data_IF_232655221358
#
_entry.id   IF_232655221358
#
_cell.length_a   1.000
_cell.length_b   1.000
_cell.length_c   1.000
_cell.angle_alpha   90.00
_cell.angle_beta   90.00
_cell.angle_gamma   90.00
#
_symmetry.space_group_name_H-M   'P 1'
#
loop_
_entity.id
_entity.type
_entity.pdbx_description
1 polymer ?
#
# COMPACT_ATOMS: atom_id res chain seq x y z
N UNK A 1 -19.99 29.78 -12.77
CA UNK A 1 -19.94 28.36 -12.21
C UNK A 1 -19.82 28.73 -10.56
N UNK A 2 -20.58 27.97 -10.08
CA UNK A 2 -21.19 28.14 -8.75
C UNK A 2 -19.56 26.81 -8.18
N UNK A 3 -19.36 27.41 -6.80
CA UNK A 3 -18.36 26.62 -6.15
C UNK A 3 -18.22 25.14 -5.89
N UNK A 4 -19.88 24.58 -5.80
CA UNK A 4 -20.28 23.57 -5.94
C UNK A 4 -19.56 22.73 -7.24
N UNK A 5 -20.02 23.42 -8.32
CA UNK A 5 -19.65 22.87 -9.63
C UNK A 5 -18.48 22.71 -9.89
N UNK A 6 -17.47 23.99 -9.83
CA UNK A 6 -16.19 23.90 -9.52
C UNK A 6 -15.59 22.28 -8.39
N UNK A 7 -15.93 22.27 -7.33
CA UNK A 7 -15.51 20.94 -6.48
C UNK A 7 -15.83 19.99 -7.22
N UNK A 8 -17.06 19.63 -8.25
CA UNK A 8 -17.57 18.19 -9.11
C UNK A 8 -16.33 18.28 -10.29
N UNK A 9 -16.28 19.43 -10.64
CA UNK A 9 -15.25 18.75 -11.82
C UNK A 9 -13.79 18.52 -11.16
N UNK A 10 -13.62 18.86 -10.04
CA UNK A 10 -12.14 18.22 -10.17
C UNK A 10 -12.24 17.09 -9.48
N UNK A 11 -13.36 17.01 -9.20
CA UNK A 11 -13.91 15.33 -8.36
C UNK A 11 -13.79 14.65 -9.62
N UNK A 12 -14.75 14.65 -10.66
CA UNK A 12 -14.80 13.87 -11.83
C UNK A 12 -13.22 14.43 -12.81
N UNK A 13 -12.16 14.95 -12.78
CA UNK A 13 -11.24 15.42 -13.14
C UNK A 13 -10.80 13.79 -13.94
N UNK A 14 -10.35 13.13 -15.10
CA UNK A 14 -9.65 12.28 -15.17
C UNK A 14 -8.42 12.75 -15.13
N UNK A 15 -7.57 11.61 -14.77
CA UNK A 15 -6.19 11.87 -14.36
C UNK A 15 -5.75 10.38 -13.80
N UNK A 16 -4.19 10.29 -14.03
CA UNK A 16 -3.66 9.27 -13.73
C UNK A 16 -3.94 8.83 -11.89
N UNK A 17 -4.20 7.83 -11.67
CA UNK A 17 -4.20 7.73 -10.23
C UNK A 17 -3.35 8.48 -9.14
N UNK A 18 -2.43 8.22 -9.69
CA UNK A 18 -1.15 9.05 -8.80
C UNK A 18 -1.46 10.84 -8.69
N UNK A 19 -2.00 11.66 -9.88
CA UNK A 19 -2.68 12.84 -9.64
C UNK A 19 -3.91 12.59 -8.95
N UNK A 20 -4.94 12.16 -9.42
CA UNK A 20 -6.75 11.88 -9.01
C UNK A 20 -6.67 12.11 -7.52
N UNK A 21 -5.86 11.62 -6.75
CA UNK A 21 -5.85 12.02 -5.01
C UNK A 21 -5.73 13.34 -4.78
N UNK A 22 -4.35 14.25 -5.82
CA UNK A 22 -4.37 15.34 -5.46
C UNK A 22 -5.55 16.29 -6.15
N UNK A 23 -5.42 16.31 -7.31
CA UNK A 23 -6.80 17.11 -7.74
C UNK A 23 -8.04 16.83 -6.55
N UNK A 24 -8.23 15.75 -6.25
CA UNK A 24 -9.59 15.56 -5.38
C UNK A 24 -9.52 16.64 -3.97
N UNK A 25 -8.70 16.69 -3.60
CA UNK A 25 -7.94 17.70 -2.62
C UNK A 25 -7.84 18.88 -2.56
N UNK A 26 -7.54 19.01 -3.78
CA UNK A 26 -7.27 20.97 -4.43
C UNK A 26 -8.35 21.77 -3.98
N UNK A 27 -9.73 21.41 -4.41
CA UNK A 27 -10.66 22.46 -3.75
C UNK A 27 -10.85 22.50 -2.22
N UNK A 28 -10.53 21.49 -1.72
CA UNK A 28 -10.12 21.66 0.20
C UNK A 28 -8.96 22.07 0.68
N UNK A 29 -7.78 22.19 -0.23
CA UNK A 29 -6.68 22.96 0.16
C UNK A 29 -7.10 24.76 -0.20
N UNK A 30 -7.64 24.77 -1.64
CA UNK A 30 -7.60 26.06 -1.59
C UNK A 30 -8.68 26.77 -0.94
N UNK A 31 -10.10 26.00 -0.69
CA UNK A 31 -10.93 26.61 0.52
C UNK A 31 -10.24 26.78 1.95
N UNK A 32 -9.27 26.14 2.29
CA UNK A 32 -9.01 26.01 3.54
C UNK A 32 -7.76 27.27 3.40
N UNK A 33 -6.88 27.56 2.57
CA UNK A 33 -6.25 28.60 2.42
C UNK A 33 -6.95 30.46 2.10
N UNK A 34 -7.71 29.97 1.82
CA UNK A 34 -8.65 31.09 1.39
C UNK A 34 -9.38 31.59 2.54
N UNK A 35 -9.77 30.28 3.50
CA UNK A 35 -10.63 30.81 4.68
C UNK A 35 -9.24 31.44 5.89
N UNK A 36 -8.32 30.93 5.94
CA UNK A 36 -7.30 31.48 6.74
C UNK A 36 -6.74 32.33 6.80
N UNK A 37 -6.74 33.22 4.43
CA UNK A 37 -6.79 34.62 4.84
C UNK A 37 -7.38 35.53 4.75
N UNK A 38 -8.68 34.96 4.75
CA UNK A 38 -10.34 35.98 5.54
C UNK A 38 -9.64 36.32 6.41
N UNK A 39 -9.77 34.83 7.65
CA UNK A 39 -9.15 35.00 8.87
C UNK A 39 -7.60 36.26 9.31
N UNK A 40 -6.89 36.33 8.97
CA UNK A 40 -6.13 36.92 9.01
C UNK A 40 -6.02 38.28 8.32
N UNK A 41 -7.04 38.51 7.97
CA UNK A 41 -7.18 39.77 7.50
C UNK A 41 -8.08 40.74 8.36
N UNK A 42 -8.76 39.91 8.94
CA UNK A 42 -9.76 40.32 9.70
C UNK A 42 -8.94 40.74 10.91
N UNK A 43 -7.95 39.88 11.70
CA UNK A 43 -6.97 40.14 12.60
C UNK A 43 -5.33 41.43 12.10
N UNK A 44 -5.46 41.90 11.23
CA UNK A 44 -4.61 43.05 10.75
C UNK A 44 -3.79 42.15 10.15
N UNK A 45 -3.38 41.09 9.66
CA UNK A 45 -2.34 40.04 8.99
C UNK A 45 -2.82 40.15 7.49
N UNK A 46 -2.23 40.81 7.01
CA UNK A 46 -2.61 40.91 5.37
C UNK A 46 -2.01 39.88 4.85
N UNK A 47 -2.79 38.70 4.11
CA UNK A 47 -2.21 37.75 3.49
C UNK A 47 -2.16 38.33 1.89
N UNK A 48 -0.87 38.59 1.08
CA UNK A 48 -0.81 38.98 0.07
C UNK A 48 -1.44 37.35 -0.99
N UNK A 49 -1.92 37.48 -1.89
CA UNK A 49 -2.27 36.86 -2.66
C UNK A 49 -0.86 35.72 -2.90
N UNK A 50 -0.18 36.02 -3.08
CA UNK A 50 1.25 35.60 -3.63
C UNK A 50 1.83 34.36 -2.34
N UNK A 51 1.53 35.03 -1.44
CA UNK A 51 1.42 34.01 -0.01
C UNK A 51 0.34 32.99 0.61
N UNK A 52 -0.95 33.36 -0.34
CA UNK A 52 -1.88 32.54 -0.43
C UNK A 52 -1.59 31.08 -1.47
N UNK A 53 -0.96 31.61 -2.91
CA UNK A 53 -0.43 30.39 -3.47
C UNK A 53 1.08 29.58 -3.15
N UNK A 54 1.34 30.39 -2.51
CA UNK A 54 2.62 29.55 -1.63
C UNK A 54 2.25 28.31 -0.51
N UNK A 55 0.86 28.99 0.40
CA UNK A 55 0.72 28.17 1.23
C UNK A 55 -0.11 26.97 0.64
N UNK A 56 -1.38 26.90 -0.27
CA UNK A 56 -2.05 25.75 -0.92
C UNK A 56 -0.22 25.27 -1.70
N UNK A 57 0.48 25.78 -2.47
CA UNK A 57 1.83 24.70 -2.68
C UNK A 57 2.54 24.13 -1.67
N UNK A 58 2.73 24.82 -0.93
CA UNK A 58 3.10 23.75 -0.08
C UNK A 58 2.38 23.22 0.84
N UNK A 59 0.89 22.89 1.05
CA UNK A 59 0.63 21.51 1.34
C UNK A 59 0.40 20.73 -0.16
N UNK A 60 0.04 21.12 -0.91
CA UNK A 60 -0.06 20.10 -2.04
C UNK A 60 1.63 19.46 -1.97
N UNK A 61 2.58 19.67 -2.25
CA UNK A 61 4.07 19.47 -1.86
C UNK A 61 3.76 18.89 -0.65
N UNK A 62 3.69 18.77 0.62
CA UNK A 62 3.42 17.89 1.34
C UNK A 62 2.61 16.41 1.66
N UNK A 63 1.14 16.88 0.27
CA UNK A 63 0.16 15.90 0.27
C UNK A 63 1.23 14.58 -0.54
N UNK A 64 2.29 15.58 -1.78
CA UNK A 64 2.94 14.35 -2.35
C UNK A 64 4.20 13.86 -1.92
N UNK A 65 4.87 14.17 -0.66
CA UNK A 65 5.85 13.87 0.09
C UNK A 65 4.93 12.65 0.95
N UNK A 66 3.76 12.81 1.29
CA UNK A 66 3.49 12.02 2.22
C UNK A 66 2.80 10.08 0.99
N UNK A 67 2.42 10.93 -0.53
CA UNK A 67 2.07 9.89 -0.77
C UNK A 67 3.31 9.20 -1.70
N UNK A 68 4.72 9.62 -1.82
CA UNK A 68 5.31 9.26 -2.67
C UNK A 68 7.04 9.43 -2.08
N UNK A 69 7.07 9.20 -0.25
CA UNK A 69 7.95 9.34 0.44
C UNK A 69 9.27 9.43 -0.46
N UNK A 70 9.81 8.62 -1.37
CA UNK A 70 11.19 8.18 -2.10
C UNK A 70 11.15 9.16 -2.90
N UNK A 71 10.31 10.49 -3.15
CA UNK A 71 10.73 11.43 -4.03
C UNK A 71 11.58 12.42 -2.91
N UNK A 72 12.96 12.70 -3.68
CA UNK A 72 13.33 13.30 -2.81
C UNK A 72 13.42 14.98 -3.08
N UNK A 73 13.48 15.74 -2.34
CA UNK A 73 13.64 17.50 -2.52
C UNK A 73 12.52 18.05 -3.43
N UNK A 74 11.45 18.27 -2.93
CA UNK A 74 10.41 18.37 -3.74
C UNK A 74 10.46 20.27 -3.56
N UNK A 75 11.12 20.78 -4.71
CA UNK A 75 10.99 22.26 -4.60
C UNK A 75 10.31 22.91 -6.00
N UNK A 76 9.65 21.93 -6.46
CA UNK A 76 9.04 22.23 -7.80
C UNK A 76 7.60 23.65 -8.10
N UNK A 77 7.83 23.82 -9.10
CA UNK A 77 7.13 25.30 -9.44
C UNK A 77 5.65 24.32 -9.38
N UNK A 78 4.31 24.43 -9.75
CA UNK A 78 2.44 23.99 -9.83
C UNK A 78 2.94 23.14 -11.58
N UNK A 79 3.24 24.06 -12.20
CA UNK A 79 4.05 23.32 -13.46
C UNK A 79 4.71 21.90 -13.24
N UNK A 80 5.84 22.48 -12.81
CA UNK A 80 6.84 21.56 -12.85
C UNK A 80 5.90 20.19 -12.18
N UNK A 81 5.18 20.28 -10.79
CA UNK A 81 4.59 19.19 -9.98
C UNK A 81 3.75 18.49 -11.07
N UNK A 82 2.88 19.31 -12.06
CA UNK A 82 1.90 18.39 -12.26
C UNK A 82 2.52 17.64 -13.74
N UNK A 83 3.82 17.99 -13.94
CA UNK A 83 4.86 17.36 -15.43
C UNK A 83 5.41 16.27 -14.66
N UNK A 84 5.96 16.29 -13.69
CA UNK A 84 6.86 15.67 -12.80
C UNK A 84 5.81 14.08 -12.51
N UNK A 85 4.36 14.34 -11.53
CA UNK A 85 3.66 13.32 -11.19
C UNK A 85 2.97 12.61 -12.58
N UNK A 86 2.79 13.48 -13.54
CA UNK A 86 2.02 13.15 -15.14
C UNK A 86 3.27 11.81 -15.45
N UNK A 87 4.56 12.21 -15.33
CA UNK A 87 5.75 11.26 -16.25
C UNK A 87 6.43 10.39 -15.27
N UNK A 88 6.24 10.17 -13.79
CA UNK A 88 6.53 9.52 -12.55
C UNK A 88 6.15 8.08 -13.14
N UNK A 89 7.72 7.50 -12.91
CA UNK A 89 7.01 5.83 -12.91
C UNK A 89 7.78 5.28 -11.91
N UNK A 90 7.49 4.99 -10.68
CA UNK A 90 7.77 4.02 -9.76
C UNK A 90 8.73 3.00 -9.83
N UNK A 91 10.36 3.03 -9.69
CA UNK A 91 10.92 1.62 -9.91
C UNK A 91 10.58 1.24 -8.97
N UNK A 92 9.72 -0.31 -9.53
CA UNK A 92 9.30 -1.28 -8.83
C UNK A 92 10.93 -2.03 -8.75
N UNK A 93 11.06 -2.53 -7.27
CA UNK A 93 11.93 -3.29 -7.07
C UNK A 93 10.78 -4.42 -6.65
N UNK A 94 10.75 -6.19 -7.61
CA UNK A 94 10.26 -7.00 -6.88
C UNK A 94 11.34 -8.02 -7.34
N UNK A 95 10.89 -9.15 -6.34
CA UNK A 95 11.72 -10.67 -6.43
C UNK A 95 10.44 -11.12 -7.25
N UNK A 96 10.57 -11.85 -8.17
CA UNK A 96 9.82 -12.80 -8.57
C UNK A 96 10.32 -13.72 -8.26
N UNK A 97 8.85 -14.47 -6.92
CA UNK A 97 9.17 -15.70 -6.83
C UNK A 97 8.54 -16.66 -7.77
N UNK A 98 9.15 -17.69 -8.43
CA UNK A 98 8.35 -18.66 -9.02
C UNK A 98 8.52 -19.71 -8.86
N UNK A 99 6.93 -20.36 -8.05
CA UNK A 99 6.66 -21.40 -8.29
C UNK A 99 7.09 -22.54 -8.68
N UNK A 100 8.36 -23.42 -8.86
CA UNK A 100 8.41 -24.69 -10.01
C UNK A 100 7.96 -25.92 -9.36
N UNK A 101 7.67 -26.99 -9.83
CA UNK A 101 7.08 -28.33 -9.73
C UNK A 101 8.60 -28.88 -8.88
N UNK A 102 8.65 -29.74 -8.11
CA UNK A 102 9.78 -30.91 -7.46
C UNK A 102 9.64 -31.69 -9.03
N UNK A 103 10.99 -32.75 -8.75
CA UNK A 103 11.56 -33.72 -9.45
C UNK A 103 9.96 -34.32 -9.39
N UNK A 104 10.15 -35.50 -10.26
CA UNK A 104 9.61 -37.16 -10.57
C UNK A 104 9.90 -37.40 -9.21
N UNK A 105 9.03 -38.51 -8.53
CA UNK A 105 9.23 -38.94 -7.37
C UNK A 105 9.60 -38.19 -6.04
N UNK A 106 9.66 -37.02 -5.99
CA UNK A 106 9.31 -35.95 -4.77
C UNK A 106 7.93 -35.03 -5.15
N UNK A 107 7.79 -34.43 -3.47
CA UNK A 107 6.99 -33.94 -3.23
C UNK A 107 7.21 -32.66 -2.70
N UNK A 108 6.67 -31.68 -2.96
CA UNK A 108 6.67 -30.50 -2.74
C UNK A 108 5.77 -30.25 -1.58
N UNK A 109 6.17 -29.52 -0.36
CA UNK A 109 5.69 -28.95 0.93
C UNK A 109 5.48 -27.35 1.26
N UNK A 110 4.44 -27.38 0.84
CA UNK A 110 4.46 -25.67 0.91
C UNK A 110 3.39 -25.39 2.62
N UNK A 111 4.45 -24.83 3.46
CA UNK A 111 4.02 -24.63 4.67
C UNK A 111 3.98 -22.81 5.09
N UNK A 112 2.92 -22.84 6.12
CA UNK A 112 2.53 -21.50 6.23
C UNK A 112 2.11 -21.39 8.06
N UNK A 113 2.56 -20.85 8.95
CA UNK A 113 2.07 -20.36 10.12
C UNK A 113 1.40 -19.19 10.06
N UNK A 114 -0.21 -18.75 10.75
CA UNK A 114 -0.88 -17.89 11.17
C UNK A 114 -0.59 -17.51 12.67
N UNK A 115 0.27 -16.18 12.78
CA UNK A 115 0.15 -15.64 14.16
C UNK A 115 -0.45 -14.06 14.17
N UNK A 116 -1.63 -14.26 15.03
CA UNK A 116 -2.21 -12.90 15.07
C UNK A 116 -1.24 -12.02 16.32
N UNK A 117 -0.93 -12.38 17.07
CA UNK A 117 0.03 -11.65 18.25
C UNK A 117 0.85 -12.62 18.23
N UNK A 118 2.01 -11.75 19.51
CA UNK A 118 3.30 -12.95 19.46
C UNK A 118 3.92 -12.84 20.87
N UNK A 119 3.26 -13.59 21.64
CA UNK A 119 2.38 -14.97 21.61
C UNK A 119 0.83 -13.90 21.18
N UNK A 120 -0.04 -15.76 20.79
CA UNK A 120 -1.26 -15.03 20.52
C UNK A 120 -1.75 -16.49 19.77
N UNK A 121 -2.99 -16.35 19.65
CA UNK A 121 -4.10 -17.28 19.43
C UNK A 121 -3.68 -17.62 17.50
N UNK A 122 -3.07 -18.76 17.08
CA UNK A 122 -2.33 -19.14 15.98
C UNK A 122 -3.24 -20.16 15.47
N UNK A 123 -2.51 -20.26 14.19
CA UNK A 123 -3.40 -21.66 13.38
C UNK A 123 -1.64 -21.73 12.46
N UNK A 124 -1.72 -23.18 11.85
CA UNK A 124 -1.26 -22.99 10.62
C UNK A 124 -1.69 -23.97 9.47
N UNK A 125 -1.13 -23.76 8.35
CA UNK A 125 -1.30 -24.74 7.10
C UNK A 125 -0.70 -25.47 6.08
N UNK A 126 -0.53 -26.47 5.46
CA UNK A 126 0.12 -26.66 4.57
C UNK A 126 -0.49 -26.96 3.28
N UNK A 127 0.13 -27.20 2.12
CA UNK A 127 -0.61 -28.38 0.79
C UNK A 127 0.94 -28.71 0.23
N UNK A 128 0.73 -30.13 0.19
CA UNK A 128 1.59 -31.34 -0.73
C UNK A 128 1.08 -31.21 -2.03
N UNK A 129 2.14 -30.84 -2.84
CA UNK A 129 2.11 -31.27 -4.42
C UNK A 129 3.44 -32.74 -4.98
N UNK A 130 2.59 -33.09 -5.92
CA UNK A 130 3.27 -34.16 -7.08
C UNK A 130 4.31 -33.58 -7.47
N UNK A 131 4.77 -33.95 -8.65
CA UNK A 131 6.10 -33.61 -9.59
C UNK A 131 5.40 -32.95 -10.98
N UNK A 132 4.23 -32.73 -10.33
CA UNK A 132 3.22 -32.49 -12.12
C UNK A 132 2.50 -30.99 -11.55
N UNK A 133 2.57 -30.59 -9.96
CA UNK A 133 2.49 -29.29 -9.59
C UNK A 133 0.65 -29.91 -9.10
N UNK A 134 0.23 -31.13 -9.03
CA UNK A 134 -1.14 -31.33 -8.46
C UNK A 134 -1.28 -31.48 -6.81
N UNK A 135 -2.52 -31.08 -6.66
CA UNK A 135 -2.37 -30.99 -5.17
C UNK A 135 -3.01 -32.47 -4.62
N UNK A 136 -2.52 -33.19 -3.74
CA UNK A 136 -2.24 -34.38 -3.09
C UNK A 136 -2.88 -34.14 -1.80
N UNK A 137 -2.51 -32.98 -1.00
CA UNK A 137 -2.73 -33.25 0.40
C UNK A 137 -3.36 -31.60 0.48
N UNK A 138 -3.89 -31.08 1.27
CA UNK A 138 -3.93 -29.53 2.05
C UNK A 138 -4.49 -30.24 3.46
N UNK A 139 -3.68 -29.57 4.66
CA UNK A 139 -4.53 -29.04 6.18
C UNK A 139 -4.47 -27.98 6.33
N UNK A 140 -5.52 -27.14 7.60
CA UNK A 140 -5.19 -26.05 8.07
C UNK A 140 -5.84 -26.88 9.64
N UNK A 141 -4.91 -26.08 10.76
CA UNK A 141 -5.08 -26.29 11.91
C UNK A 141 -5.16 -25.36 13.14
N UNK A 142 -5.82 -24.85 13.75
CA UNK A 142 -5.82 -24.40 15.00
C UNK A 142 -5.12 -24.77 15.98
N UNK A 143 -3.69 -24.17 16.74
CA UNK A 143 -3.04 -24.42 17.91
C UNK A 143 -3.04 -24.17 19.60
N UNK A 144 -3.75 -22.75 18.83
CA UNK A 144 -4.11 -22.38 20.00
C UNK A 144 -3.40 -21.17 20.42
N UNK A 145 -2.92 -20.81 21.84
CA UNK A 145 -1.48 -19.66 22.20
C UNK A 145 -0.27 -19.49 22.06
N UNK A 146 0.59 -19.64 20.92
CA UNK A 146 1.95 -20.06 20.76
C UNK A 146 2.69 -19.02 20.06
N UNK A 147 3.65 -18.73 19.87
CA UNK A 147 4.74 -17.90 19.05
C UNK A 147 4.74 -18.08 17.49
N UNK A 148 5.00 -17.22 16.59
CA UNK A 148 5.47 -17.08 15.60
C UNK A 148 6.20 -18.25 14.92
N UNK A 149 6.89 -18.16 15.82
CA UNK A 149 8.15 -19.30 15.17
C UNK A 149 7.43 -20.89 15.39
N UNK A 150 6.93 -20.99 17.00
CA UNK A 150 6.38 -22.24 17.21
C UNK A 150 5.32 -23.01 16.44
N UNK A 151 4.46 -21.78 15.49
CA UNK A 151 3.34 -22.10 14.44
C UNK A 151 4.44 -22.24 13.27
N UNK A 152 5.05 -21.78 12.84
CA UNK A 152 6.06 -22.33 11.25
C UNK A 152 6.78 -23.40 11.26
N UNK A 153 7.18 -23.69 12.72
CA UNK A 153 7.77 -25.12 12.75
C UNK A 153 6.86 -26.12 12.89
N UNK A 154 5.66 -26.24 13.47
CA UNK A 154 4.66 -27.14 13.64
C UNK A 154 4.06 -27.27 12.32
N UNK A 155 4.15 -26.09 11.63
CA UNK A 155 3.38 -26.20 10.19
C UNK A 155 4.49 -27.57 9.35
N UNK A 156 5.29 -27.31 9.61
CA UNK A 156 6.40 -27.73 8.77
C UNK A 156 6.64 -29.58 9.31
N UNK A 157 6.35 -29.79 10.60
CA UNK A 157 6.43 -30.82 10.96
C UNK A 157 5.11 -31.82 10.86
N UNK A 158 4.17 -30.56 10.65
CA UNK A 158 2.49 -31.76 10.07
C UNK A 158 2.49 -32.23 9.01
N UNK A 159 3.30 -31.17 8.35
CA UNK A 159 3.51 -31.48 6.63
C UNK A 159 4.53 -32.74 6.27
N UNK A 160 5.36 -32.78 6.81
CA UNK A 160 6.40 -34.31 7.24
C UNK A 160 5.69 -35.73 7.73
N UNK A 161 4.92 -35.15 8.96
CA UNK A 161 4.20 -36.52 9.49
C UNK A 161 2.86 -36.79 8.37
N UNK A 162 2.44 -35.87 7.27
CA UNK A 162 1.49 -36.49 6.25
C UNK A 162 2.33 -37.26 5.27
N UNK A 163 3.17 -36.16 4.77
CA UNK A 163 4.08 -37.39 3.63
C UNK A 163 4.51 -38.31 4.43
N UNK A 164 4.82 -39.12 5.38
CA UNK A 164 5.32 -40.06 6.14
C UNK A 164 4.11 -40.84 6.19
N UNK A 165 2.80 -40.82 6.96
CA UNK A 165 1.61 -41.70 6.69
C UNK A 165 1.05 -41.82 5.09
N UNK A 166 1.43 -41.20 4.17
CA UNK A 166 0.67 -41.22 2.71
C UNK A 166 2.24 -41.93 2.11
N UNK A 167 3.19 -42.02 2.42
CA UNK A 167 4.64 -43.10 2.27
C UNK A 167 5.00 -42.08 0.74
N UNK A 168 4.74 -40.41 0.93
CA UNK A 168 5.40 -39.85 -0.13
C UNK A 168 6.71 -39.72 -0.61
#
# INVERSE_FOLDING_TARGET
MHLQQLTISWWKQEAPHKLKTIYKAMPGIIMWSLWKSRNAFKHDNDIRYERMVDLVMKVVRQMVKCQFPWIMNISWSSQELIFSLNNYKPKLHFLSVIWRPPETHQVKCNTHGECRENPGQNSYGFCIRASRGDLIYAKAKGIGWTTNQETEAMAMLSALIECLKRRL
#
